data_IF_335073581348
#
_entry.id   IF_335073581348
#
_cell.length_a   1.000
_cell.length_b   1.000
_cell.length_c   1.000
_cell.angle_alpha   90.00
_cell.angle_beta   90.00
_cell.angle_gamma   90.00
#
_symmetry.space_group_name_H-M   'P 1'
#
loop_
_entity.id
_entity.type
_entity.pdbx_description
1 polymer ?
#
# COMPACT_ATOMS: atom_id res chain seq x y z
N UNK A 1 14.40 -26.51 -14.54
CA UNK A 1 14.91 -24.73 -13.45
C UNK A 1 13.72 -23.95 -13.83
N UNK A 2 13.08 -23.42 -12.65
CA UNK A 2 12.04 -23.10 -12.53
C UNK A 2 12.46 -21.50 -11.86
N UNK A 3 12.90 -20.43 -12.29
CA UNK A 3 12.69 -19.15 -11.43
C UNK A 3 11.37 -18.36 -11.39
N UNK A 4 11.92 -17.91 -10.10
CA UNK A 4 10.44 -17.41 -9.29
C UNK A 4 10.83 -15.63 -9.02
N UNK A 5 10.42 -14.92 -9.69
CA UNK A 5 10.96 -13.43 -10.20
C UNK A 5 9.97 -12.58 -9.20
N UNK A 6 9.89 -12.29 -8.12
CA UNK A 6 9.27 -11.29 -7.19
C UNK A 6 9.50 -9.32 -6.38
N UNK A 7 9.67 -8.84 -7.69
CA UNK A 7 10.50 -7.83 -7.39
C UNK A 7 9.45 -6.36 -6.86
N UNK A 8 10.02 -5.87 -6.06
CA UNK A 8 9.31 -4.50 -5.67
C UNK A 8 9.51 -3.69 -6.83
N UNK A 9 8.53 -2.28 -7.05
CA UNK A 9 8.91 -1.31 -7.73
C UNK A 9 10.35 -0.47 -7.53
N UNK A 10 10.56 0.04 -8.50
CA UNK A 10 11.94 1.28 -8.79
C UNK A 10 10.96 2.48 -8.63
N UNK A 11 11.31 3.00 -7.18
CA UNK A 11 10.27 4.15 -7.53
C UNK A 11 10.92 5.37 -8.10
N UNK A 12 10.05 5.51 -8.99
CA UNK A 12 10.38 7.01 -9.75
C UNK A 12 11.30 6.53 -10.75
N UNK A 13 11.24 5.22 -11.87
CA UNK A 13 11.74 4.72 -12.41
C UNK A 13 11.17 3.49 -13.08
N UNK A 14 10.67 2.33 -12.86
CA UNK A 14 9.60 1.45 -12.93
C UNK A 14 8.77 0.72 -12.11
N UNK A 15 7.50 0.40 -12.86
CA UNK A 15 6.74 -0.55 -11.95
C UNK A 15 7.34 -1.87 -11.78
N UNK A 16 6.87 -2.68 -10.25
CA UNK A 16 7.18 -3.74 -10.73
C UNK A 16 7.00 -5.27 -11.48
N UNK A 17 5.98 -4.93 -12.07
CA UNK A 17 5.89 -5.43 -13.11
C UNK A 17 6.86 -5.60 -14.52
N UNK A 18 7.04 -3.82 -14.75
CA UNK A 18 8.17 -3.86 -15.30
C UNK A 18 9.56 -4.49 -15.22
N UNK A 19 9.92 -3.96 -14.00
CA UNK A 19 11.26 -5.00 -13.29
C UNK A 19 11.56 -5.90 -13.40
N UNK A 20 10.11 -7.17 -13.30
CA UNK A 20 10.08 -8.48 -13.17
C UNK A 20 10.18 -8.75 -15.12
N UNK A 21 9.47 -8.29 -15.58
CA UNK A 21 9.58 -8.55 -17.38
C UNK A 21 10.81 -8.03 -17.62
N UNK A 22 11.80 -7.01 -17.42
CA UNK A 22 13.09 -6.82 -17.85
C UNK A 22 14.38 -8.13 -17.29
N UNK A 23 14.09 -8.23 -15.84
CA UNK A 23 14.63 -9.62 -15.61
C UNK A 23 14.66 -10.16 -16.00
N UNK A 24 13.16 -11.08 -16.06
CA UNK A 24 12.74 -12.22 -17.29
C UNK A 24 13.44 -12.16 -19.09
N UNK A 25 13.07 -11.47 -19.40
CA UNK A 25 13.99 -10.84 -20.64
C UNK A 25 15.75 -11.21 -20.61
N UNK A 26 16.33 -10.88 -19.71
CA UNK A 26 17.74 -11.25 -19.41
C UNK A 26 18.24 -12.45 -19.33
N UNK A 27 16.87 -13.38 -17.98
CA UNK A 27 17.72 -14.61 -17.97
C UNK A 27 17.57 -15.94 -18.71
N UNK A 28 16.21 -15.15 -19.20
CA UNK A 28 15.59 -16.47 -20.51
C UNK A 28 16.43 -16.26 -21.55
N UNK A 29 17.36 -15.01 -22.05
CA UNK A 29 18.23 -14.91 -23.22
C UNK A 29 20.01 -16.07 -22.38
N UNK A 30 19.94 -16.04 -21.34
CA UNK A 30 21.49 -16.57 -20.70
C UNK A 30 20.70 -18.42 -20.58
N UNK A 31 19.54 -18.35 -20.10
CA UNK A 31 18.92 -19.76 -19.58
C UNK A 31 17.16 -20.31 -20.41
N UNK A 32 17.65 -20.12 -21.90
CA UNK A 32 16.69 -20.42 -22.58
C UNK A 32 15.64 -21.69 -21.91
N UNK A 33 16.15 -22.62 -21.30
CA UNK A 33 15.02 -23.24 -21.26
C UNK A 33 14.83 -23.57 -19.83
N UNK A 34 14.93 -22.62 -19.02
CA UNK A 34 14.39 -22.51 -17.79
C UNK A 34 13.07 -22.09 -17.72
N UNK A 35 11.78 -22.25 -16.72
CA UNK A 35 10.36 -21.55 -16.58
C UNK A 35 10.85 -20.25 -15.83
N UNK A 36 9.69 -19.35 -16.05
CA UNK A 36 9.72 -18.48 -15.15
C UNK A 36 8.03 -17.75 -14.70
N UNK A 37 8.49 -17.95 -13.14
CA UNK A 37 7.04 -17.10 -12.55
C UNK A 37 6.95 -16.27 -12.46
N UNK A 38 6.39 -15.21 -12.77
CA UNK A 38 6.24 -13.34 -12.31
C UNK A 38 5.47 -13.44 -11.23
N UNK A 39 6.05 -12.73 -10.41
CA UNK A 39 5.30 -12.45 -9.30
C UNK A 39 5.60 -10.93 -8.35
N UNK A 40 5.17 -9.82 -9.27
CA UNK A 40 5.57 -8.68 -8.59
C UNK A 40 4.77 -8.38 -7.38
N UNK A 41 5.60 -7.62 -6.16
CA UNK A 41 4.61 -7.45 -5.40
C UNK A 41 5.49 -5.83 -4.53
N UNK A 42 4.90 -5.70 -3.84
CA UNK A 42 5.21 -4.61 -3.13
C UNK A 42 4.97 -4.91 -1.12
N UNK A 43 5.74 -3.84 -0.50
CA UNK A 43 5.47 -4.11 0.68
C UNK A 43 4.04 -3.39 1.71
N UNK A 44 3.24 -2.89 1.03
CA UNK A 44 1.88 -1.91 1.46
C UNK A 44 1.97 -0.34 1.14
N UNK A 45 3.39 0.15 0.37
CA UNK A 45 3.29 1.27 0.42
C UNK A 45 2.84 1.39 -1.70
N UNK A 46 3.77 2.58 -2.30
CA UNK A 46 3.10 2.71 -3.71
C UNK A 46 3.15 1.98 -4.46
N UNK A 47 2.26 1.23 -5.37
CA UNK A 47 2.87 0.66 -6.34
C UNK A 47 2.26 -1.09 -5.81
N UNK A 48 1.86 -1.47 -4.81
CA UNK A 48 0.75 -2.56 -3.98
C UNK A 48 0.13 -2.85 -4.18
N UNK A 49 -1.03 -1.98 -4.92
CA UNK A 49 -2.10 -2.40 -5.07
C UNK A 49 -2.18 -2.83 -6.84
N UNK A 50 -1.46 -2.08 -7.74
CA UNK A 50 -1.08 -2.57 -8.87
C UNK A 50 -1.07 -4.07 -8.95
N UNK A 51 0.61 -3.99 -8.13
CA UNK A 51 1.21 -5.63 -8.39
C UNK A 51 0.11 -6.68 -7.87
N UNK A 52 -0.53 -6.35 -7.06
CA UNK A 52 -1.63 -7.33 -6.18
C UNK A 52 -2.65 -7.73 -7.69
N UNK A 53 -3.34 -6.52 -8.37
CA UNK A 53 -4.23 -6.60 -9.12
C UNK A 53 -3.92 -6.78 -10.27
N UNK A 54 -2.68 -7.62 -10.56
CA UNK A 54 -2.18 -7.79 -11.49
C UNK A 54 -1.84 -9.51 -11.28
N UNK A 55 -1.31 -10.01 -10.36
CA UNK A 55 -1.74 -11.20 -9.47
C UNK A 55 -2.94 -11.93 -9.57
N UNK A 56 -3.68 -11.16 -9.36
CA UNK A 56 -5.14 -11.76 -9.11
C UNK A 56 -5.88 -11.33 -10.39
N UNK A 57 -5.43 -11.29 -11.24
CA UNK A 57 -5.67 -11.10 -12.65
C UNK A 57 -7.04 -9.85 -12.75
N UNK A 58 -7.45 -8.59 -12.07
CA UNK A 58 -8.34 -7.71 -12.02
C UNK A 58 -8.42 -6.83 -13.00
N UNK A 59 -9.61 -6.82 -13.76
CA UNK A 59 -9.46 -5.63 -14.70
C UNK A 59 -9.60 -4.20 -14.05
N UNK A 60 -9.06 -2.74 -14.78
CA UNK A 60 -9.35 -2.13 -14.02
C UNK A 60 -10.30 -0.99 -14.62
N UNK A 61 -11.32 -0.41 -14.04
CA UNK A 61 -12.09 -0.23 -14.01
C UNK A 61 -12.74 1.66 -13.64
N UNK A 62 -13.16 2.36 -14.01
CA UNK A 62 -13.73 3.32 -13.13
C UNK A 62 -15.01 4.34 -13.48
N UNK A 63 -14.88 4.76 -11.92
CA UNK A 63 -16.30 5.51 -11.90
C UNK A 63 -16.47 7.01 -11.65
N UNK A 64 -17.29 7.70 -11.69
CA UNK A 64 -17.50 8.60 -11.07
C UNK A 64 -18.09 8.67 -9.89
N UNK A 65 -17.36 9.61 -8.40
CA UNK A 65 -17.48 9.80 -7.50
C UNK A 65 -17.00 10.91 -6.72
N UNK A 66 -17.57 11.24 -5.83
CA UNK A 66 -17.32 12.94 -5.11
C UNK A 66 -15.57 12.73 -4.49
N UNK A 67 -14.88 13.74 -5.17
CA UNK A 67 -13.31 13.91 -4.59
C UNK A 67 -13.67 14.48 -3.47
N UNK A 68 -12.83 14.47 -2.35
CA UNK A 68 -12.94 15.72 -1.37
C UNK A 68 -11.90 16.79 -1.60
N UNK A 69 -11.98 17.59 -2.74
CA UNK A 69 -11.18 18.47 -3.68
C UNK A 69 -12.57 18.72 -4.80
N UNK A 70 -13.30 17.84 -5.21
CA UNK A 70 -14.40 18.25 -6.60
C UNK A 70 -15.67 17.17 -6.25
N UNK A 71 -16.09 17.59 -6.58
CA UNK A 71 -17.66 16.69 -6.85
C UNK A 71 -17.86 15.93 -7.85
N UNK A 72 -17.11 16.04 -8.99
CA UNK A 72 -17.16 15.00 -9.72
C UNK A 72 -16.19 14.66 -10.44
N UNK A 73 -15.00 13.70 -9.93
CA UNK A 73 -14.12 12.91 -10.10
C UNK A 73 -13.90 11.75 -10.48
N UNK A 74 -13.12 11.33 -11.66
CA UNK A 74 -13.28 9.89 -11.78
C UNK A 74 -12.28 8.81 -10.76
N UNK A 75 -12.57 8.13 -10.22
CA UNK A 75 -11.88 7.21 -9.36
C UNK A 75 -11.71 5.67 -10.34
N UNK A 76 -10.31 5.46 -10.12
CA UNK A 76 -9.85 4.29 -11.00
C UNK A 76 -9.62 2.90 -9.68
N UNK A 77 -10.40 2.11 -9.64
CA UNK A 77 -10.10 0.50 -8.82
C UNK A 77 -10.18 -0.53 -10.06
N UNK A 78 -9.53 -1.74 -9.25
CA UNK A 78 -9.71 -2.78 -10.35
C UNK A 78 -10.24 -3.86 -9.48
N UNK A 79 -11.34 -4.63 -10.53
CA UNK A 79 -12.06 -5.66 -9.87
C UNK A 79 -12.26 -6.49 -10.82
N UNK A 80 -12.85 -7.97 -10.40
CA UNK A 80 -13.47 -9.06 -11.15
C UNK A 80 -14.75 -9.32 -10.51
N UNK A 81 -15.33 -8.46 -10.13
CA UNK A 81 -16.65 -8.68 -9.33
C UNK A 81 -17.09 -9.23 -8.14
N UNK A 82 -15.78 -9.79 -8.13
CA UNK A 82 -16.05 -10.74 -6.28
C UNK A 82 -15.33 -9.68 -5.56
N UNK A 83 -13.83 -9.16 -6.00
CA UNK A 83 -12.90 -8.62 -5.49
C UNK A 83 -12.63 -7.56 -6.22
N UNK A 84 -12.37 -6.23 -4.89
CA UNK A 84 -12.43 -5.25 -5.72
C UNK A 84 -11.53 -4.74 -5.28
N UNK A 85 -10.50 -3.68 -5.89
CA UNK A 85 -8.46 -2.90 -5.28
C UNK A 85 -9.19 -1.64 -5.21
N UNK A 86 -8.55 -0.59 -4.39
CA UNK A 86 -8.00 0.25 -4.71
C UNK A 86 -7.51 1.61 -3.69
N UNK A 87 -7.34 2.85 -3.88
CA UNK A 87 -6.08 3.45 -3.14
C UNK A 87 -7.07 4.69 -2.67
N UNK A 88 -7.34 4.93 -1.39
CA UNK A 88 -8.19 5.90 -0.60
C UNK A 88 -7.72 7.28 -1.39
N UNK A 89 -6.31 7.24 -1.82
CA UNK A 89 -5.28 8.45 -2.35
C UNK A 89 -5.84 8.59 -3.89
N UNK A 90 -6.52 7.82 -4.76
CA UNK A 90 -7.50 7.60 -5.97
C UNK A 90 -8.78 9.04 -5.65
N UNK A 91 -9.28 9.05 -4.28
CA UNK A 91 -10.51 9.44 -3.76
C UNK A 91 -10.28 11.05 -3.09
N UNK A 92 -9.07 10.93 -2.61
CA UNK A 92 -8.76 11.94 -1.42
C UNK A 92 -7.21 12.13 -1.28
N UNK A 93 -6.11 12.06 -2.00
CA UNK A 93 -4.77 12.05 -2.08
C UNK A 93 -4.40 13.38 -2.38
N UNK A 94 -3.12 13.44 -1.51
CA UNK A 94 -2.41 14.64 -1.61
C UNK A 94 -1.68 15.26 -3.19
N UNK A 95 -1.69 14.38 -3.59
CA UNK A 95 -1.08 14.95 -5.50
C UNK A 95 -2.45 15.54 -5.50
N UNK A 96 -3.44 15.41 -5.74
CA UNK A 96 -4.43 16.14 -6.31
C UNK A 96 -4.78 17.65 -5.87
N UNK A 97 -3.94 18.34 -4.08
CA UNK A 97 -4.47 19.22 -3.77
C UNK A 97 -2.55 19.91 -3.80
N UNK A 98 -2.42 21.35 -4.23
CA UNK A 98 -1.64 22.17 -4.55
C UNK A 98 -1.42 22.15 -2.57
N UNK A 99 0.23 22.46 -1.99
CA UNK A 99 0.18 22.94 -0.89
C UNK A 99 -0.32 23.99 0.09
N UNK A 100 -0.67 25.14 -0.96
CA UNK A 100 -1.54 26.21 -0.83
C UNK A 100 -2.97 26.16 -0.49
N UNK A 101 -3.38 24.99 -0.80
CA UNK A 101 -5.00 25.03 -0.57
C UNK A 101 -5.25 23.44 -0.12
N UNK A 102 -4.10 23.08 0.90
CA UNK A 102 -4.17 22.01 2.12
C UNK A 102 -4.82 22.45 3.12
N UNK A 103 -6.05 21.74 3.10
CA UNK A 103 -6.60 21.57 4.37
C UNK A 103 -7.40 20.43 5.54
N UNK A 104 -6.81 20.13 5.65
CA UNK A 104 -7.37 18.49 6.29
C UNK A 104 -8.57 18.37 6.79
N UNK A 105 -8.99 19.68 7.65
CA UNK A 105 -9.86 19.64 8.23
C UNK A 105 -11.25 20.04 8.00
N UNK A 106 -11.59 20.16 6.20
CA UNK A 106 -12.09 20.80 5.70
C UNK A 106 -12.38 19.76 4.55
N UNK A 107 -11.44 19.01 4.33
CA UNK A 107 -11.49 17.75 3.38
C UNK A 107 -12.36 16.22 3.94
N UNK A 108 -12.84 15.73 3.13
CA UNK A 108 -13.72 14.42 3.84
C UNK A 108 -13.83 12.89 3.29
N UNK A 109 -13.35 11.91 3.59
CA UNK A 109 -13.10 10.37 3.07
C UNK A 109 -14.55 10.70 2.99
N UNK A 110 -15.77 10.97 2.49
CA UNK A 110 -17.12 10.37 2.05
C UNK A 110 -17.26 9.48 0.90
N UNK A 111 -16.12 10.17 -0.38
CA UNK A 111 -16.45 9.54 -1.57
C UNK A 111 -15.69 7.86 -1.12
N UNK A 112 -14.86 7.80 -0.29
CA UNK A 112 -14.57 6.18 -0.30
C UNK A 112 -15.52 5.46 0.13
N UNK A 113 -16.42 5.98 1.06
CA UNK A 113 -17.35 5.33 1.54
C UNK A 113 -19.09 5.02 0.35
N UNK A 114 -19.05 6.22 -0.44
CA UNK A 114 -19.77 5.60 -1.61
C UNK A 114 -19.35 5.05 -2.45
N UNK A 115 -17.96 4.88 -2.61
CA UNK A 115 -17.29 3.64 -3.74
C UNK A 115 -17.55 2.34 -3.35
N UNK A 116 -17.52 2.39 -1.91
CA UNK A 116 -17.95 0.82 -1.11
C UNK A 116 -19.37 0.22 -1.54
N UNK A 117 -20.13 1.12 -1.29
CA UNK A 117 -21.56 1.18 -1.58
C UNK A 117 -21.85 0.90 -3.06
N UNK A 118 -20.97 1.64 -3.99
CA UNK A 118 -21.39 1.23 -5.40
C UNK A 118 -20.91 -0.26 -5.56
N UNK A 119 -19.95 -0.52 -4.84
CA UNK A 119 -19.30 -1.90 -5.66
C UNK A 119 -20.20 -2.77 -4.66
N UNK A 120 -20.54 -2.92 -3.47
CA UNK A 120 -21.09 -3.99 -2.62
C UNK A 120 -22.69 -4.15 -3.41
N UNK A 121 -23.25 -3.21 -4.09
CA UNK A 121 -23.95 -3.32 -5.25
C UNK A 121 -24.35 -3.95 -6.01
N UNK A 122 -23.10 -4.01 -6.38
CA UNK A 122 -22.57 -4.24 -7.59
C UNK A 122 -22.29 -5.70 -7.93
N UNK A 123 -22.35 -6.30 -6.05
CA UNK A 123 -21.68 -8.30 -6.17
C UNK A 123 -20.45 -8.00 -5.23
N UNK A 124 -19.37 -7.19 -5.10
CA UNK A 124 -18.32 -7.06 -4.67
C UNK A 124 -18.61 -7.51 -3.51
N UNK A 125 -17.70 -8.59 -2.78
CA UNK A 125 -17.69 -8.98 -1.28
C UNK A 125 -16.73 -8.87 -0.76
N UNK A 126 -15.36 -8.59 -1.43
CA UNK A 126 -13.57 -8.52 -1.00
C UNK A 126 -13.13 -7.42 -1.07
N UNK A 127 -12.30 -6.75 -0.37
CA UNK A 127 -12.04 -5.39 -0.30
C UNK A 127 -10.49 -5.53 -0.15
N UNK A 128 -9.70 -5.06 -0.73
CA UNK A 128 -8.22 -4.47 -0.36
C UNK A 128 -8.13 -2.81 -0.33
N UNK A 129 -7.99 -2.42 0.57
CA UNK A 129 -8.10 -1.02 0.20
C UNK A 129 -6.72 -0.32 1.01
N UNK A 130 -5.99 0.66 -0.02
CA UNK A 130 -4.97 1.60 0.59
C UNK A 130 -5.27 2.56 1.22
N UNK A 131 -4.57 2.46 2.30
CA UNK A 131 -5.13 4.03 3.01
C UNK A 131 -3.57 4.50 3.18
N UNK A 132 -2.46 5.16 2.08
CA UNK A 132 -1.61 5.91 2.07
C UNK A 132 -2.21 7.25 1.52
N UNK A 133 -1.17 8.11 1.44
CA UNK A 133 -1.15 8.84 0.41
C UNK A 133 -2.32 10.62 0.93
N UNK A 134 -3.01 10.17 1.70
CA UNK A 134 -4.06 11.13 1.93
C UNK A 134 -4.16 12.31 2.16
N UNK A 135 -5.10 13.33 2.06
CA UNK A 135 -5.06 14.88 2.33
C UNK A 135 -5.75 15.00 3.52
N UNK A 136 -6.98 13.93 3.68
CA UNK A 136 -8.03 14.40 5.00
C UNK A 136 -7.05 13.87 6.49
N UNK A 137 -7.99 14.15 7.24
CA UNK A 137 -7.55 14.13 8.95
C UNK A 137 -8.92 14.20 9.40
N UNK A 138 -10.22 13.65 8.97
CA UNK A 138 -11.45 13.31 9.20
C UNK A 138 -11.18 12.36 10.43
N UNK A 139 -10.19 11.04 10.33
CA UNK A 139 -10.85 10.36 11.60
C UNK A 139 -11.29 8.79 10.58
N UNK A 140 -12.10 9.23 9.18
CA UNK A 140 -12.77 8.38 8.68
C UNK A 140 -14.22 8.72 8.80
N UNK A 141 -14.84 9.59 9.28
CA UNK A 141 -16.22 9.91 9.55
C UNK A 141 -16.80 10.16 8.06
N UNK A 142 -16.29 10.66 7.23
CA UNK A 142 -16.35 10.77 6.25
C UNK A 142 -17.01 9.58 5.44
N UNK A 143 -16.13 8.50 5.04
CA UNK A 143 -16.28 7.15 4.74
C UNK A 143 -17.43 6.91 5.66
N UNK A 144 -17.65 6.93 6.80
CA UNK A 144 -18.87 6.75 7.70
C UNK A 144 -19.98 7.13 6.91
N UNK A 145 -19.78 8.51 6.85
CA UNK A 145 -20.95 9.31 6.61
C UNK A 145 -21.52 8.64 4.62
N UNK A 146 -20.93 8.25 4.22
CA UNK A 146 -20.82 7.51 2.72
C UNK A 146 -21.77 6.50 3.09
N UNK A 147 -20.94 5.42 4.03
CA UNK A 147 -21.57 4.26 4.30
C UNK A 147 -23.05 4.23 4.84
N UNK A 148 -23.70 5.70 4.89
CA UNK A 148 -25.33 5.92 5.28
C UNK A 148 -25.37 6.50 7.09
N UNK A 149 -23.66 6.18 7.94
CA UNK A 149 -24.10 6.90 9.12
C UNK A 149 -24.54 8.09 8.95
N UNK A 150 -25.00 8.70 10.37
CA UNK A 150 -24.93 10.13 10.54
C UNK A 150 -24.40 10.64 12.07
N UNK A 151 -23.85 12.17 11.80
CA UNK A 151 -23.28 12.67 13.23
C UNK A 151 -24.21 14.23 13.61
N UNK A 152 -24.45 13.88 14.48
CA UNK A 152 -24.96 15.17 15.07
C UNK A 152 -24.61 15.74 16.56
N UNK A 153 -24.45 16.87 16.39
CA UNK A 153 -24.00 17.60 17.59
C UNK A 153 -24.40 17.74 19.19
N UNK A 154 -24.80 18.36 20.04
CA UNK A 154 -25.23 18.30 21.40
C UNK A 154 -26.70 18.92 21.06
N UNK A 155 -27.01 19.66 20.18
CA UNK A 155 -28.66 20.40 19.80
C UNK A 155 -29.33 19.14 19.09
N UNK A 156 -28.91 17.94 18.45
CA UNK A 156 -29.68 17.67 17.27
C UNK A 156 -29.20 17.50 15.94
N UNK A 157 -28.20 18.60 15.51
CA UNK A 157 -28.10 18.93 14.11
C UNK A 157 -27.41 18.10 13.70
N UNK A 158 -27.68 17.69 12.68
CA UNK A 158 -26.76 17.14 11.51
C UNK A 158 -25.21 17.84 11.00
N UNK A 159 -24.79 17.17 11.31
CA UNK A 159 -23.11 17.96 10.88
C UNK A 159 -22.68 17.25 9.94
N UNK A 160 -21.84 18.04 8.96
CA UNK A 160 -21.00 17.53 7.75
C UNK A 160 -19.74 16.80 8.04
N UNK A 161 -19.67 15.58 7.75
CA UNK A 161 -18.51 14.47 8.25
C UNK A 161 -16.75 15.17 7.39
N UNK A 162 -16.59 16.18 8.23
CA UNK A 162 -15.15 16.61 7.90
C UNK A 162 -14.41 16.91 9.06
N UNK A 163 -13.21 16.89 9.10
CA UNK A 163 -12.25 16.92 10.48
C UNK A 163 -12.62 18.02 11.39
N UNK A 164 -12.93 19.12 10.67
CA UNK A 164 -13.21 20.21 12.01
C UNK A 164 -14.00 19.61 12.63
N UNK A 165 -15.26 19.13 12.70
CA UNK A 165 -16.30 18.70 12.93
C UNK A 165 -16.62 17.57 14.01
N UNK A 166 -15.08 16.71 14.13
CA UNK A 166 -14.68 15.50 15.05
C UNK A 166 -15.27 15.92 16.47
N UNK A 167 -14.78 16.45 16.92
CA UNK A 167 -14.93 17.11 18.36
C UNK A 167 -16.88 17.72 18.90
N UNK A 168 -17.14 17.86 18.03
CA UNK A 168 -18.42 18.59 17.84
C UNK A 168 -19.47 17.62 18.12
N UNK A 169 -19.42 16.16 17.66
CA UNK A 169 -20.25 15.00 17.67
C UNK A 169 -20.26 14.63 18.99
N UNK A 170 -21.73 14.28 19.13
CA UNK A 170 -22.53 13.90 20.74
C UNK A 170 -23.43 12.92 20.13
N UNK A 171 -23.94 12.30 18.75
CA UNK A 171 -24.41 11.10 18.50
C UNK A 171 -24.17 10.51 17.34
N UNK A 172 -24.04 8.94 17.17
CA UNK A 172 -23.82 8.58 15.86
C UNK A 172 -24.85 7.86 15.32
N UNK A 173 -25.83 7.95 14.67
CA UNK A 173 -26.74 7.39 13.96
C UNK A 173 -26.56 6.13 12.88
N UNK A 174 -26.89 4.99 12.85
CA UNK A 174 -26.55 4.05 12.14
C UNK A 174 -27.53 3.70 11.22
N UNK A 175 -29.21 4.09 11.70
CA UNK A 175 -30.42 3.74 11.25
C UNK A 175 -30.40 3.33 9.45
N UNK A 176 -29.64 4.06 8.51
CA UNK A 176 -29.54 4.14 7.07
C UNK A 176 -28.13 2.92 6.91
N UNK A 177 -26.93 2.86 7.58
CA UNK A 177 -26.28 2.15 7.21
C UNK A 177 -26.25 0.95 6.42
N UNK A 178 -25.39 0.97 5.38
CA UNK A 178 -24.91 0.11 4.45
C UNK A 178 -25.17 -1.86 5.46
N UNK A 179 -25.52 -2.50 5.13
CA UNK A 179 -25.23 -3.72 5.22
C UNK A 179 -24.36 -4.47 4.72
N UNK A 180 -23.20 -4.53 5.68
CA UNK A 180 -21.71 -5.27 5.17
C UNK A 180 -21.59 -6.82 5.44
N UNK A 181 -23.13 -7.27 5.96
CA UNK A 181 -23.02 -9.11 5.79
C UNK A 181 -22.03 -9.55 4.85
N UNK A 182 -21.53 -10.41 5.08
CA UNK A 182 -20.66 -11.16 4.02
C UNK A 182 -19.41 -10.59 3.08
N UNK A 183 -19.28 -9.29 4.01
CA UNK A 183 -18.38 -8.64 2.86
C UNK A 183 -17.04 -8.42 4.20
N UNK A 184 -15.65 -8.47 3.34
CA UNK A 184 -14.90 -8.53 3.78
C UNK A 184 -13.76 -7.60 3.22
N UNK A 185 -13.62 -6.53 4.60
CA UNK A 185 -12.67 -5.26 4.28
C UNK A 185 -11.32 -5.56 4.77
N UNK A 186 -10.21 -5.29 3.80
CA UNK A 186 -8.74 -5.71 4.39
C UNK A 186 -8.07 -4.13 4.02
N UNK A 187 -7.63 -3.22 5.03
CA UNK A 187 -6.37 -2.40 4.67
C UNK A 187 -5.37 -2.96 4.92
N UNK A 188 -4.12 -2.27 3.37
CA UNK A 188 -3.01 -1.78 3.37
C UNK A 188 -2.35 -1.48 4.14
N UNK A 189 -1.65 -1.16 4.63
CA UNK A 189 -0.57 -0.02 5.45
C UNK A 189 0.93 -0.34 5.47
N UNK A 190 1.76 0.51 5.11
CA UNK A 190 3.07 0.05 5.71
C UNK A 190 3.32 1.22 7.38
N UNK A 191 2.35 1.72 7.67
CA UNK A 191 2.94 2.35 9.21
C UNK A 191 2.26 1.58 9.98
N UNK A 192 2.65 1.93 11.17
CA UNK A 192 2.15 1.48 12.51
C UNK A 192 1.56 2.13 13.38
N UNK A 193 1.97 3.53 13.01
CA UNK A 193 1.24 4.54 13.87
C UNK A 193 -0.17 4.65 14.68
N UNK A 194 -0.48 5.01 15.97
CA UNK A 194 -1.33 4.42 16.05
C UNK A 194 -2.09 5.66 15.94
N UNK A 195 -3.61 6.18 16.36
CA UNK A 195 -4.38 7.40 15.95
C UNK A 195 -4.28 8.69 16.32
N UNK A 196 -3.97 8.54 17.76
CA UNK A 196 -3.63 9.89 18.72
C UNK A 196 -2.41 9.28 19.21
N UNK A 197 -2.22 10.64 19.71
CA UNK A 197 -0.86 10.85 20.48
C UNK A 197 0.37 11.58 19.65
N UNK A 198 1.47 11.92 20.12
CA UNK A 198 2.88 11.77 19.33
C UNK A 198 2.91 11.33 18.40
N UNK A 199 2.84 9.80 18.29
CA UNK A 199 3.11 9.26 17.25
C UNK A 199 1.94 8.90 16.28
N UNK A 200 1.06 9.87 16.95
CA UNK A 200 -0.27 9.48 15.70
C UNK A 200 -0.46 9.78 14.36
N UNK A 201 -1.55 10.04 14.13
CA UNK A 201 -2.22 10.97 12.76
C UNK A 201 -1.75 12.12 12.52
N UNK A 202 -2.35 13.23 13.41
CA UNK A 202 -2.05 13.91 13.54
C UNK A 202 -1.02 14.81 13.54
N UNK A 203 -0.19 14.29 14.49
CA UNK A 203 0.95 14.98 14.97
C UNK A 203 2.43 14.26 13.70
N UNK A 204 2.27 13.41 13.28
CA UNK A 204 3.37 12.78 12.09
C UNK A 204 2.83 13.43 11.02
N UNK A 205 1.59 13.06 10.27
CA UNK A 205 1.29 13.31 9.18
C UNK A 205 0.51 14.44 8.82
N UNK A 206 0.03 15.61 10.22
CA UNK A 206 -1.17 16.62 9.77
C UNK A 206 0.06 17.58 9.04
N UNK A 207 1.08 18.06 9.51
CA UNK A 207 1.80 19.21 8.93
C UNK A 207 1.89 18.64 7.46
N UNK A 208 2.20 18.20 6.72
CA UNK A 208 1.87 17.95 5.59
C UNK A 208 0.86 17.70 4.81
N UNK A 209 0.18 17.68 5.22
CA UNK A 209 -1.72 17.92 4.60
C UNK A 209 -2.25 19.18 4.98
N UNK A 210 -1.09 20.20 5.95
CA UNK A 210 -1.28 21.54 5.75
C UNK A 210 -2.19 21.88 7.19
N UNK A 211 -2.02 21.29 8.35
CA UNK A 211 -2.15 21.60 9.60
C UNK A 211 -0.99 22.56 10.22
N UNK A 212 -0.77 23.69 10.83
CA UNK A 212 -0.07 24.22 12.12
C UNK A 212 -0.11 23.70 12.90
N UNK A 213 0.89 23.79 13.44
CA UNK A 213 1.72 23.00 14.98
C UNK A 213 0.86 23.11 16.07
N UNK A 214 0.31 24.38 15.80
CA UNK A 214 -0.68 25.24 16.94
C UNK A 214 -1.97 24.65 16.86
N UNK A 215 -2.25 23.71 16.00
CA UNK A 215 -3.50 23.17 15.84
C UNK A 215 -3.21 21.71 16.28
N UNK A 216 -2.36 21.06 16.17
CA UNK A 216 -2.31 19.67 16.34
C UNK A 216 -2.91 19.24 17.81
N UNK A 217 -2.61 19.75 18.68
CA UNK A 217 -3.09 19.58 20.20
C UNK A 217 -4.64 19.48 20.26
N UNK A 218 -5.15 20.23 19.85
CA UNK A 218 -6.72 20.30 19.32
C UNK A 218 -7.05 19.35 18.89
N UNK A 219 -6.81 18.98 17.50
CA UNK A 219 -7.10 17.92 16.27
C UNK A 219 -7.04 16.68 17.20
N UNK A 220 -6.10 16.14 17.54
CA UNK A 220 -5.70 15.40 18.02
C UNK A 220 -6.30 14.69 19.41
N UNK A 221 -6.50 16.04 20.20
CA UNK A 221 -8.02 15.48 21.41
C UNK A 221 -9.46 15.54 20.64
N UNK A 222 -9.69 16.04 19.73
CA UNK A 222 -11.18 15.83 18.98
C UNK A 222 -11.30 14.40 18.02
N UNK A 223 -10.48 13.88 17.98
CA UNK A 223 -9.99 12.64 17.21
C UNK A 223 -9.94 11.61 18.40
N UNK A 224 -9.22 11.82 19.21
CA UNK A 224 -8.98 10.70 20.91
C UNK A 224 -10.61 10.73 21.05
N UNK A 225 -11.29 11.79 21.73
CA UNK A 225 -12.59 12.03 22.35
C UNK A 225 -13.42 11.27 21.96
N UNK A 226 -13.73 11.53 20.23
CA UNK A 226 -14.59 10.78 19.29
C UNK A 226 -14.60 9.65 19.70
N UNK A 227 -13.21 9.17 19.36
CA UNK A 227 -13.11 7.41 19.41
C UNK A 227 -12.89 6.80 20.87
N UNK A 228 -13.09 7.53 21.71
CA UNK A 228 -13.25 7.14 23.68
C UNK A 228 -14.36 6.57 23.54
N UNK A 229 -15.43 8.09 22.79
CA UNK A 229 -16.92 8.06 22.99
C UNK A 229 -17.54 6.85 21.96
N UNK A 230 -16.94 6.53 21.42
CA UNK A 230 -17.81 5.29 19.95
C UNK A 230 -17.13 4.47 19.54
N UNK A 231 -15.84 4.06 19.55
CA UNK A 231 -15.55 2.99 19.14
C UNK A 231 -14.02 3.04 20.31
N UNK A 232 -13.67 2.89 21.29
CA UNK A 232 -12.57 3.20 22.06
C UNK A 232 -11.31 1.71 21.78
N UNK A 233 -11.42 1.20 21.26
CA UNK A 233 -10.55 -0.30 20.85
C UNK A 233 -9.92 0.02 19.95
N UNK A 234 -10.13 1.08 18.84
CA UNK A 234 -9.60 1.43 17.57
C UNK A 234 -8.08 2.43 18.00
N UNK A 235 -8.14 2.82 19.30
CA UNK A 235 -7.02 3.77 19.61
C UNK A 235 -6.37 2.71 19.90
N UNK A 236 -5.88 1.61 20.14
CA UNK A 236 -4.97 0.98 20.76
C UNK A 236 -4.55 0.36 19.67
N UNK A 237 -4.98 -0.12 18.12
CA UNK A 237 -4.52 -0.97 16.67
C UNK A 237 -3.25 0.28 16.55
N UNK A 238 -2.34 -0.62 16.35
CA UNK A 238 -1.23 -0.35 15.02
C UNK A 238 -1.96 -0.29 14.07
N UNK A 239 -1.32 1.31 13.03
CA UNK A 239 -1.58 0.82 12.08
C UNK A 239 -2.99 1.88 11.64
N UNK A 240 -4.03 2.15 13.19
CA UNK A 240 -5.03 2.80 12.86
C UNK A 240 -5.26 4.17 12.72
N UNK A 241 -4.06 4.96 12.38
CA UNK A 241 -3.62 6.55 12.62
C UNK A 241 -3.57 6.58 11.01
N UNK A 242 -3.19 5.51 9.83
CA UNK A 242 -2.72 5.34 9.08
C UNK A 242 -4.46 6.30 8.28
N UNK A 243 -3.89 7.06 6.83
CA UNK A 243 -5.03 7.48 6.10
C UNK A 243 -5.76 8.75 7.39
N UNK A 244 -5.05 9.45 8.05
CA UNK A 244 -6.24 10.86 9.00
C UNK A 244 -6.62 10.12 9.88
N UNK A 245 -6.62 8.79 10.47
CA UNK A 245 -7.59 8.18 10.76
C UNK A 245 -8.58 7.10 10.15
N UNK A 246 -8.20 7.27 9.07
CA UNK A 246 -9.92 6.52 7.46
C UNK A 246 -9.43 4.90 8.15
N UNK A 247 -7.78 4.04 9.02
CA UNK A 247 -8.38 2.84 8.94
C UNK A 247 -8.97 2.55 10.06
N UNK A 248 -8.77 3.36 11.57
CA UNK A 248 -9.91 3.86 12.47
C UNK A 248 -11.19 3.64 11.85
N UNK A 249 -11.53 4.52 11.35
CA UNK A 249 -13.04 4.79 10.64
C UNK A 249 -13.53 3.40 10.27
N UNK A 250 -12.75 2.69 8.96
CA UNK A 250 -12.62 1.41 8.43
C UNK A 250 -12.87 0.20 9.79
N UNK A 251 -12.10 0.08 10.48
CA UNK A 251 -12.31 -1.01 11.70
C UNK A 251 -13.55 -0.62 12.33
N UNK A 252 -14.01 0.18 12.21
CA UNK A 252 -15.15 1.08 13.56
C UNK A 252 -16.31 1.26 13.02
N UNK A 253 -16.96 1.39 11.72
CA UNK A 253 -17.56 1.59 11.02
C UNK A 253 -18.25 0.16 9.99
N UNK A 254 -16.90 -0.18 9.54
CA UNK A 254 -17.08 -1.39 8.24
C UNK A 254 -16.29 -2.43 9.08
N UNK A 255 -15.80 -2.90 10.08
CA UNK A 255 -15.65 -4.28 10.13
C UNK A 255 -14.33 -4.47 9.82
N UNK A 256 -13.54 -3.40 9.20
CA UNK A 256 -12.30 -3.43 8.36
C UNK A 256 -11.17 -4.22 9.28
N UNK A 257 -10.36 -5.31 8.71
CA UNK A 257 -9.04 -5.80 9.73
C UNK A 257 -7.70 -5.07 9.54
N UNK A 258 -6.91 -4.55 9.64
CA UNK A 258 -5.90 -3.88 9.07
C UNK A 258 -4.60 -5.28 9.37
N UNK A 259 -4.24 -4.86 7.75
CA UNK A 259 -2.98 -6.01 7.51
C UNK A 259 -2.19 -4.96 6.90
N UNK A 260 -0.97 -5.53 7.77
CA UNK A 260 0.64 -4.72 7.82
C UNK A 260 1.74 -5.67 6.65
N UNK A 261 1.93 -4.72 5.77
CA UNK A 261 3.52 -5.29 5.02
C UNK A 261 3.45 -6.44 4.12
N UNK A 262 4.27 -6.61 3.76
CA UNK A 262 4.59 -7.85 2.72
C UNK A 262 4.20 -8.89 3.13
N UNK A 263 3.90 -9.92 4.47
CA UNK A 263 3.49 -11.20 4.56
C UNK A 263 1.54 -11.21 4.13
N UNK A 264 0.71 -10.49 3.98
CA UNK A 264 -0.51 -9.93 3.35
C UNK A 264 -0.37 -10.16 2.36
N UNK A 265 0.47 -9.55 1.61
CA UNK A 265 1.12 -9.66 -0.24
C UNK A 265 1.28 -10.63 -0.35
N UNK A 266 1.94 -11.54 0.40
CA UNK A 266 2.43 -12.57 -0.12
C UNK A 266 1.37 -13.64 -0.10
N UNK A 267 0.67 -13.61 0.72
CA UNK A 267 -0.56 -14.34 1.53
C UNK A 267 -1.98 -14.70 0.27
N UNK A 268 -1.77 -13.47 -0.24
CA UNK A 268 -3.08 -12.81 -1.71
C UNK A 268 -2.73 -13.63 -2.56
N UNK A 269 -1.11 -13.56 -3.25
CA UNK A 269 -0.63 -14.03 -4.54
C UNK A 269 -0.30 -15.77 -4.03
N UNK A 270 -0.77 -15.95 -2.84
CA UNK A 270 -0.52 -18.18 -2.89
C UNK A 270 1.34 -18.12 -2.99
N UNK A 271 1.71 -17.21 -2.96
CA UNK A 271 3.37 -17.24 -2.58
C UNK A 271 4.29 -18.44 -1.91
N UNK A 272 3.55 -19.16 -0.77
CA UNK A 272 3.98 -20.22 0.32
C UNK A 272 3.73 -21.54 -1.20
N UNK A 273 3.04 -21.72 -2.00
CA UNK A 273 2.57 -22.81 -2.99
C UNK A 273 3.46 -22.78 -4.40
N UNK A 274 3.23 -21.10 -4.67
CA UNK A 274 4.17 -21.19 -5.90
C UNK A 274 5.64 -21.13 -5.29
N UNK A 275 6.38 -20.76 -4.59
CA UNK A 275 7.55 -21.12 -4.26
C UNK A 275 8.29 -22.28 -4.17
N UNK A 276 7.03 -23.19 -3.62
CA UNK A 276 7.58 -24.70 -3.59
C UNK A 276 7.90 -25.51 -4.78
N UNK A 277 7.60 -24.72 -5.96
CA UNK A 277 8.53 -25.36 -7.52
C UNK A 277 9.29 -24.80 -7.61
N UNK A 278 10.18 -23.77 -7.15
CA UNK A 278 10.92 -22.41 -7.40
C UNK A 278 12.52 -23.11 -7.27
N UNK A 279 13.45 -23.26 -8.00
CA UNK A 279 14.97 -23.52 -7.96
C UNK A 279 16.22 -22.13 -7.54
N UNK A 280 15.39 -21.22 -7.75
CA UNK A 280 15.82 -19.65 -7.23
C UNK A 280 14.67 -18.47 -7.36
N UNK A 281 14.45 -17.69 -6.03
CA UNK A 281 14.07 -16.81 -6.31
C UNK A 281 14.72 -15.41 -6.35
N UNK A 282 14.44 -14.72 -7.29
CA UNK A 282 15.17 -13.39 -7.75
C UNK A 282 13.60 -11.95 -6.76
N UNK A 283 14.45 -11.49 -5.78
CA UNK A 283 14.32 -10.13 -5.55
C UNK A 283 14.64 -8.81 -5.79
N UNK A 284 13.88 -7.81 -5.84
CA UNK A 284 14.76 -7.09 -5.86
C UNK A 284 13.85 -5.33 -5.53
N UNK A 285 14.92 -4.00 -5.22
CA UNK A 285 13.93 -2.71 -5.12
C UNK A 285 14.80 -1.75 -5.57
N UNK A 286 14.14 -0.26 -5.43
CA UNK A 286 14.91 0.55 -6.45
C UNK A 286 15.78 0.67 -5.24
N UNK A 287 16.28 0.57 -4.17
CA UNK A 287 17.61 1.00 -3.23
C UNK A 287 17.61 0.00 -1.70
N UNK A 288 18.04 -0.72 -1.78
CA UNK A 288 18.06 -1.45 -0.58
C UNK A 288 19.36 -0.95 0.40
N UNK A 289 18.86 -0.68 1.85
CA UNK A 289 19.65 -0.04 2.64
C UNK A 289 19.52 -1.39 4.03
N UNK A 290 19.91 -0.63 5.12
CA UNK A 290 19.55 -1.52 6.75
C UNK A 290 18.62 -1.33 7.09
N UNK A 291 17.57 -0.26 6.50
CA UNK A 291 15.98 -0.30 6.63
C UNK A 291 15.42 -1.63 6.30
N UNK A 292 15.28 -1.53 4.86
CA UNK A 292 15.53 -3.07 3.80
C UNK A 292 15.04 -4.03 4.39
N UNK A 293 15.69 -4.47 5.43
CA UNK A 293 16.18 -5.52 6.29
C UNK A 293 15.42 -5.69 7.47
N UNK A 294 14.65 -5.10 7.73
CA UNK A 294 13.74 -4.96 8.51
C UNK A 294 12.32 -5.25 8.39
N UNK A 295 12.21 -5.82 6.89
CA UNK A 295 10.87 -6.57 6.69
C UNK A 295 10.43 -5.96 5.41
N UNK A 296 10.93 -4.95 4.73
CA UNK A 296 10.43 -4.80 3.45
C UNK A 296 10.41 -6.33 2.24
N UNK A 297 9.71 -5.55 1.38
CA UNK A 297 8.93 -7.04 -0.25
C UNK A 297 10.35 -7.61 -0.29
N UNK A 298 11.97 -7.47 -0.24
CA UNK A 298 12.96 -8.28 -1.07
C UNK A 298 12.79 -9.43 0.61
N UNK A 299 13.00 -8.83 1.65
CA UNK A 299 13.37 -9.43 2.75
C UNK A 299 12.11 -10.26 3.36
N UNK A 300 10.84 -9.83 3.25
CA UNK A 300 9.35 -10.56 3.64
C UNK A 300 9.76 -11.81 2.42
N UNK A 301 9.66 -11.68 1.16
CA UNK A 301 9.98 -12.71 0.38
C UNK A 301 11.37 -13.45 0.73
N UNK A 302 12.19 -13.37 1.36
CA UNK A 302 13.47 -14.12 1.40
C UNK A 302 13.33 -14.69 2.78
N UNK A 303 12.29 -14.22 3.84
CA UNK A 303 12.16 -14.95 4.96
C UNK A 303 11.26 -16.40 5.00
N UNK A 304 10.14 -15.90 4.05
CA UNK A 304 9.44 -17.00 3.55
C UNK A 304 9.93 -18.15 2.57
N UNK A 305 10.65 -17.72 1.70
CA UNK A 305 11.33 -19.07 0.99
C UNK A 305 11.95 -19.70 2.09
N UNK A 306 12.15 -21.37 1.72
CA UNK A 306 12.30 -22.20 1.96
C UNK A 306 14.15 -22.32 1.97
N UNK A 307 14.85 -22.41 2.82
CA UNK A 307 16.04 -22.31 3.32
C UNK A 307 17.15 -22.92 2.23
N UNK A 308 16.21 -24.20 1.68
CA UNK A 308 16.73 -25.19 0.79
C UNK A 308 16.76 -24.34 -1.34
N UNK A 309 16.53 -23.10 -1.23
CA UNK A 309 16.09 -22.51 -1.98
C UNK A 309 16.41 -21.15 -2.19
N UNK A 310 17.98 -20.56 -3.12
CA UNK A 310 18.55 -19.66 -2.96
C UNK A 310 17.56 -18.29 -3.17
N UNK A 311 17.82 -17.12 -2.63
CA UNK A 311 17.46 -16.24 -2.90
C UNK A 311 18.34 -15.20 -3.21
N UNK A 312 18.30 -14.20 -4.58
CA UNK A 312 19.29 -13.39 -5.20
C UNK A 312 18.30 -11.82 -4.91
N UNK A 313 18.73 -10.67 -4.66
CA UNK A 313 18.53 -9.66 -4.56
C UNK A 313 19.21 -8.70 -5.82
N UNK A 314 18.28 -8.40 -7.01
CA UNK A 314 18.58 -6.98 -7.56
C UNK A 314 18.08 -5.55 -7.24
N UNK A 315 18.85 -4.96 -7.26
CA UNK A 315 18.27 -3.37 -6.58
C UNK A 315 18.70 -2.56 -7.69
N UNK A 316 18.24 -1.53 -8.07
CA UNK A 316 18.91 -0.10 -8.83
C UNK A 316 20.42 0.31 -7.75
N UNK A 317 20.04 0.57 -6.27
CA UNK A 317 21.60 0.29 -5.46
C UNK A 317 21.77 -0.48 -4.36
N UNK A 318 22.77 -0.30 -3.32
CA UNK A 318 22.92 -0.76 -2.80
C UNK A 318 23.78 0.13 -1.08
N UNK A 319 23.42 0.33 -0.68
CA UNK A 319 23.85 1.18 0.66
C UNK A 319 25.22 0.15 1.28
N UNK A 320 26.30 1.21 1.58
CA UNK A 320 27.05 0.59 2.67
C UNK A 320 26.82 0.38 4.00
N UNK A 321 25.90 0.85 4.78
CA UNK A 321 24.99 0.11 5.67
C UNK A 321 24.90 -1.31 5.74
N UNK A 322 25.06 -1.85 4.56
CA UNK A 322 24.39 -3.12 4.90
C UNK A 322 25.72 -3.78 4.88
N UNK A 323 24.84 -5.23 5.83
CA UNK A 323 26.17 -6.16 6.32
C UNK A 323 26.33 -7.13 4.82
N UNK A 324 27.44 -7.60 5.32
CA UNK A 324 28.15 -8.62 3.74
C UNK A 324 26.67 -9.82 3.91
N UNK A 325 26.64 -10.41 3.06
CA UNK A 325 25.70 -11.33 2.16
C UNK A 325 26.57 -13.00 2.36
N UNK A 326 25.98 -13.74 2.92
CA UNK A 326 24.45 -14.14 3.10
C UNK A 326 23.86 -13.37 4.24
N UNK A 327 22.53 -12.22 4.02
CA UNK A 327 21.95 -12.12 4.86
C UNK A 327 19.98 -11.72 4.99
N UNK A 328 19.39 -12.04 6.17
CA UNK A 328 17.95 -12.03 6.52
C UNK A 328 17.29 -12.76 5.45
N UNK A 329 17.97 -13.97 4.96
CA UNK A 329 17.73 -14.93 4.02
C UNK A 329 17.80 -14.71 2.04
N UNK A 330 18.50 -14.00 1.96
CA UNK A 330 19.10 -13.43 0.73
C UNK A 330 20.50 -13.89 0.78
N UNK A 331 21.01 -14.69 -0.56
CA UNK A 331 21.91 -15.69 -0.48
C UNK A 331 23.09 -14.46 -1.26
N UNK A 332 22.83 -13.57 -2.07
CA UNK A 332 23.43 -12.35 -2.37
C UNK A 332 23.03 -11.35 -3.22
N UNK A 333 23.62 -10.25 -3.34
CA UNK A 333 22.68 -8.93 -3.99
C UNK A 333 23.36 -8.25 -4.99
N UNK A 334 22.96 -8.06 -5.63
CA UNK A 334 23.99 -7.42 -6.95
C UNK A 334 23.04 -6.06 -7.21
N UNK A 335 23.19 -4.53 -7.35
CA UNK A 335 23.17 -3.83 -7.85
C UNK A 335 23.38 -3.35 -9.62
N UNK A 336 22.16 -3.01 -10.03
CA UNK A 336 22.09 -2.64 -11.22
C UNK A 336 22.72 -1.31 -12.16
N UNK A 337 23.43 -0.28 -11.43
CA UNK A 337 24.06 0.87 -12.19
C UNK A 337 25.35 0.07 -12.81
N UNK A 338 25.59 0.30 -13.84
CA UNK A 338 26.69 0.00 -14.67
C UNK A 338 28.01 1.20 -14.79
N UNK A 339 27.38 2.19 -14.08
CA UNK A 339 28.10 3.59 -14.80
C UNK A 339 27.82 4.85 -13.81
N UNK A 340 29.13 5.50 -13.39
CA UNK A 340 28.90 6.73 -12.38
C UNK A 340 27.97 7.89 -14.13
N UNK A 341 26.50 8.13 -13.23
CA UNK A 341 25.74 9.12 -14.17
C UNK A 341 24.79 9.79 -12.93
N UNK A 342 24.13 11.02 -13.77
CA UNK A 342 23.47 11.68 -12.97
C UNK A 342 21.78 10.63 -12.34
N UNK A 343 21.36 10.90 -11.43
CA UNK A 343 20.06 10.38 -11.40
C UNK A 343 19.30 10.12 -12.26
N UNK A 344 18.79 11.40 -13.08
CA UNK A 344 17.58 11.11 -14.07
C UNK A 344 18.30 10.16 -15.44
N UNK A 345 19.21 9.92 -15.63
CA UNK A 345 20.12 9.11 -16.33
C UNK A 345 20.24 7.94 -16.14
N UNK A 346 20.05 7.70 -15.07
CA UNK A 346 20.54 6.32 -13.50
C UNK A 346 18.81 5.80 -13.95
N UNK A 347 18.07 6.49 -13.34
CA UNK A 347 16.09 6.09 -13.57
C UNK A 347 16.04 5.70 -14.81
N UNK A 348 16.45 6.39 -16.05
CA UNK A 348 15.60 5.84 -17.13
C UNK A 348 16.70 5.14 -18.17
N UNK A 349 18.04 5.04 -17.57
CA UNK A 349 18.52 3.75 -18.18
C UNK A 349 18.34 1.83 -16.91
N UNK A 350 17.31 2.00 -16.15
CA UNK A 350 17.39 1.08 -15.02
C UNK A 350 16.13 -0.25 -16.04
N UNK A 351 16.07 -0.14 -17.13
CA UNK A 351 15.35 -1.05 -17.72
C UNK A 351 16.20 -2.02 -18.27
N UNK A 352 17.23 -1.49 -19.17
CA UNK A 352 18.19 -1.93 -19.68
C UNK A 352 19.65 -2.46 -18.80
N UNK A 353 19.41 -1.91 -17.83
CA UNK A 353 20.24 -2.52 -16.38
C UNK A 353 19.94 -3.39 -16.04
N UNK A 354 18.58 -3.64 -15.76
CA UNK A 354 18.08 -4.64 -15.25
C UNK A 354 18.08 -5.75 -16.55
N UNK A 355 18.15 -5.76 -17.44
CA UNK A 355 18.16 -6.92 -18.42
C UNK A 355 19.30 -7.49 -18.36
N UNK A 356 20.48 -6.90 -18.46
CA UNK A 356 22.21 -6.94 -18.61
C UNK A 356 22.29 -7.41 -17.29
N UNK A 357 22.19 -7.05 -16.27
CA UNK A 357 22.20 -7.86 -14.83
C UNK A 357 21.37 -9.56 -14.58
N UNK A 358 20.50 -9.61 -15.26
CA UNK A 358 19.88 -10.62 -15.27
C UNK A 358 20.79 -11.62 -16.54
N UNK A 359 20.56 -11.23 -17.35
CA UNK A 359 21.65 -12.00 -18.57
C UNK A 359 23.06 -12.33 -18.21
N UNK A 360 23.75 -11.24 -16.94
CA UNK A 360 25.26 -12.09 -16.58
C UNK A 360 24.98 -12.51 -15.17
N UNK A 361 23.94 -12.65 -14.38
CA UNK A 361 23.59 -13.85 -13.84
C UNK A 361 22.98 -15.15 -14.05
N UNK A 362 22.16 -14.88 -15.24
CA UNK A 362 21.82 -16.10 -15.72
C UNK A 362 23.15 -16.96 -16.50
N UNK A 363 24.00 -16.39 -16.96
CA UNK A 363 25.50 -16.81 -17.52
C UNK A 363 25.92 -16.99 -16.39
N UNK A 364 26.35 -16.60 -15.63
CA UNK A 364 26.73 -17.61 -14.34
C UNK A 364 26.58 -18.58 -13.66
N UNK A 365 24.97 -18.47 -13.57
CA UNK A 365 24.30 -19.80 -13.46
C UNK A 365 24.62 -20.54 -14.25
N UNK A 366 24.70 -20.47 -15.85
CA UNK A 366 25.03 -21.67 -16.71
C UNK A 366 26.46 -22.32 -16.80
N UNK A 367 27.48 -21.49 -16.10
CA UNK A 367 28.44 -21.93 -15.67
C UNK A 367 28.89 -22.57 -14.93
N UNK A 368 27.78 -22.48 -13.47
CA UNK A 368 28.15 -23.40 -12.67
C UNK A 368 27.43 -24.66 -12.85
N UNK A 369 27.24 -25.10 -13.75
CA UNK A 369 26.33 -26.12 -14.04
C UNK A 369 27.47 -26.86 -14.90
N UNK A 370 28.91 -26.43 -15.47
CA UNK A 370 29.40 -27.08 -16.10
C UNK A 370 30.97 -27.33 -15.41
N UNK A 371 31.06 -26.71 -13.89
CA UNK A 371 31.73 -26.52 -13.23
C UNK A 371 31.90 -27.85 -12.07
#
# INVERSE_FOLDING_TARGET
MRILIAPDSFKESLSAKEVALALKSGFENALPNADFDLMPIGDGGEGTLDALAENLNLEKKSIKIPHAYTSDGSVFFASNGQTAIFEMAAICGLEHISKEKRNPLALTTQGVGELIVHLVQSGVRDFIIGVGGSATNDGGIGMAYGLGYRFYDSEGQELEPIGANLGLIKKVSSENKLDLSGVTIRLITDVDNPLCGQHGATYIFGGQKGLSPSQFKKVDQDMSQFYTDFAPEVLKLAGSGAGGGMAAGLVAFADAEIKSGIDFVLDCVDFDQRVKSADLVIVGEGRMDSQSLSGKAPVGVARRTPSTIPVIAICGSLKDDLPDFPVAGISAAFPIIGQVADLDQVLAAAKENLYRTGLNIGNLIKLSKTL
#
